data_IF_557460657502
#
_entry.id   IF_557460657502
#
_cell.length_a   1.000
_cell.length_b   1.000
_cell.length_c   1.000
_cell.angle_alpha   90.00
_cell.angle_beta   90.00
_cell.angle_gamma   90.00
#
_symmetry.space_group_name_H-M   'P 1'
#
loop_
_entity.id
_entity.type
_entity.pdbx_description
1 polymer ?
#
# COMPACT_ATOMS: atom_id res chain seq x y z
N UNK A 1 4.39 -16.07 26.11
CA UNK A 1 5.57 -15.85 24.40
C UNK A 1 3.71 -15.62 23.80
N UNK A 2 4.14 -14.29 23.05
CA UNK A 2 2.43 -13.66 22.58
C UNK A 2 2.54 -14.18 20.98
N UNK A 3 1.11 -15.33 21.15
CA UNK A 3 0.63 -15.73 19.88
C UNK A 3 0.84 -14.73 18.91
N UNK A 4 1.12 -15.12 17.84
CA UNK A 4 0.42 -14.41 16.56
C UNK A 4 -0.49 -14.11 16.68
N UNK A 5 -1.49 -12.31 16.18
CA UNK A 5 -2.93 -12.74 15.90
C UNK A 5 -2.83 -13.28 14.85
N UNK A 6 -4.36 -13.24 14.67
CA UNK A 6 -5.19 -14.59 13.56
C UNK A 6 -4.99 -13.67 12.07
N UNK A 7 -5.29 -12.30 11.84
CA UNK A 7 -5.45 -10.99 10.98
C UNK A 7 -3.58 -10.63 10.72
N UNK A 8 -2.83 -11.50 11.47
CA UNK A 8 -0.93 -11.05 10.95
C UNK A 8 -1.16 -12.88 10.22
N UNK A 9 -1.22 -13.86 11.08
CA UNK A 9 -0.97 -15.26 10.38
C UNK A 9 -1.74 -15.42 8.73
N UNK A 10 -2.80 -14.99 8.58
CA UNK A 10 -3.19 -14.87 7.41
C UNK A 10 -2.31 -14.72 5.80
N UNK A 11 -1.80 -13.74 6.56
CA UNK A 11 -0.79 -13.30 5.28
C UNK A 11 0.29 -14.35 4.92
N UNK A 12 1.20 -15.01 6.27
CA UNK A 12 1.59 -15.90 6.15
C UNK A 12 1.15 -17.22 5.62
N UNK A 13 -0.12 -17.56 6.07
CA UNK A 13 -0.66 -18.55 4.72
C UNK A 13 -0.81 -18.53 3.44
N UNK A 14 -1.19 -17.56 3.19
CA UNK A 14 -1.70 -16.89 1.77
C UNK A 14 -0.18 -16.78 0.99
N UNK A 15 0.80 -16.26 1.55
CA UNK A 15 2.41 -16.23 0.88
C UNK A 15 2.53 -17.24 0.45
N UNK A 16 3.38 -17.42 -0.51
CA UNK A 16 3.71 -17.97 -1.78
C UNK A 16 4.87 -17.05 -2.59
N UNK A 17 5.69 -18.28 -3.41
CA UNK A 17 6.84 -17.49 -4.27
C UNK A 17 6.05 -16.73 -5.83
N UNK A 18 4.94 -16.99 -6.01
CA UNK A 18 4.18 -16.03 -6.64
C UNK A 18 3.74 -15.00 -5.89
N UNK A 19 3.49 -15.06 -4.86
CA UNK A 19 2.62 -14.43 -3.68
C UNK A 19 3.52 -13.25 -2.94
N UNK A 20 4.32 -13.16 -3.00
CA UNK A 20 5.56 -12.54 -1.57
C UNK A 20 4.01 -11.70 -1.07
N UNK A 21 3.98 -11.43 0.32
CA UNK A 21 3.26 -10.54 1.11
C UNK A 21 3.69 -9.58 1.53
N UNK A 22 4.82 -9.31 1.30
CA UNK A 22 5.67 -7.50 1.88
C UNK A 22 5.23 -6.49 1.10
N UNK A 23 5.17 -5.29 1.75
CA UNK A 23 5.15 -4.05 1.49
C UNK A 23 6.71 -3.45 1.69
N UNK A 24 6.43 -2.32 0.32
CA UNK A 24 7.73 -1.59 0.43
C UNK A 24 7.70 -0.08 0.85
N UNK A 25 8.83 0.62 0.67
CA UNK A 25 8.77 1.88 0.61
C UNK A 25 9.76 2.38 -0.39
N UNK A 26 9.82 2.98 -1.33
CA UNK A 26 11.29 3.63 -1.87
C UNK A 26 11.19 5.12 -1.74
N UNK A 27 11.96 5.68 -0.65
CA UNK A 27 12.32 7.31 -1.00
C UNK A 27 13.49 7.28 -1.68
N UNK A 28 13.46 8.87 -2.19
CA UNK A 28 14.50 9.56 -3.04
C UNK A 28 15.19 10.89 -2.09
N UNK A 29 16.21 10.70 -2.03
CA UNK A 29 16.91 11.71 -1.64
C UNK A 29 18.24 12.51 -2.14
N UNK A 30 18.06 13.74 -1.86
CA UNK A 30 19.01 14.69 -2.22
C UNK A 30 20.70 14.45 -1.25
N UNK A 31 21.87 14.40 -2.34
CA UNK A 31 22.74 14.13 -0.99
C UNK A 31 22.90 15.34 -0.36
N UNK A 32 23.44 15.86 0.56
CA UNK A 32 24.00 16.90 1.27
C UNK A 32 24.48 17.95 0.53
N UNK A 33 25.01 19.30 0.49
CA UNK A 33 25.85 20.07 -0.18
C UNK A 33 27.31 19.81 0.07
N UNK A 34 28.17 19.62 -0.58
CA UNK A 34 29.69 18.51 -0.44
C UNK A 34 29.67 17.60 0.03
N UNK A 35 28.55 16.80 -0.20
CA UNK A 35 28.96 15.54 0.19
C UNK A 35 29.61 14.21 -1.33
N UNK A 36 30.82 13.79 -0.46
CA UNK A 36 31.27 13.40 -1.72
C UNK A 36 31.03 11.83 -1.89
N UNK A 37 31.50 11.32 -2.76
CA UNK A 37 30.73 10.32 -3.62
C UNK A 37 30.75 8.44 -2.31
N UNK A 38 31.74 8.81 -1.39
CA UNK A 38 31.73 8.18 0.44
C UNK A 38 30.42 8.55 0.88
N UNK A 39 29.63 9.30 0.23
CA UNK A 39 28.38 9.25 2.11
C UNK A 39 27.83 8.51 2.02
N UNK A 40 27.00 8.12 0.90
CA UNK A 40 26.37 6.51 0.94
C UNK A 40 27.27 5.35 1.38
N UNK A 41 28.05 4.87 1.67
CA UNK A 41 28.78 4.00 1.98
C UNK A 41 29.36 4.51 3.63
N UNK A 42 29.81 5.72 3.94
CA UNK A 42 29.59 6.16 5.36
C UNK A 42 28.26 6.31 6.15
N UNK A 43 27.46 6.71 5.40
CA UNK A 43 26.13 6.44 5.97
C UNK A 43 25.19 5.04 6.40
N UNK A 44 26.16 4.03 5.64
CA UNK A 44 25.36 2.77 5.38
C UNK A 44 26.64 2.22 7.27
N UNK A 45 27.81 2.42 6.83
CA UNK A 45 28.24 1.80 8.13
C UNK A 45 27.83 2.45 9.56
N UNK A 46 27.32 4.14 9.87
CA UNK A 46 27.10 4.54 11.03
C UNK A 46 25.61 3.77 11.40
N UNK A 47 24.73 3.79 10.03
CA UNK A 47 23.50 3.00 10.78
C UNK A 47 23.51 1.49 10.98
N UNK A 48 24.77 0.87 10.80
CA UNK A 48 25.19 -0.38 11.11
C UNK A 48 25.70 -0.74 12.81
N UNK A 49 25.79 0.65 13.50
CA UNK A 49 26.61 0.69 14.45
C UNK A 49 25.15 0.87 15.36
N UNK A 50 23.79 1.03 15.33
CA UNK A 50 22.68 1.41 15.76
C UNK A 50 22.14 0.20 16.31
N UNK A 51 21.55 0.04 17.26
CA UNK A 51 20.32 -0.93 18.21
C UNK A 51 19.25 -1.31 17.51
N UNK A 52 18.64 -2.17 17.82
CA UNK A 52 17.31 -2.80 17.02
C UNK A 52 16.62 -3.10 17.98
N UNK A 53 15.35 -1.83 17.50
CA UNK A 53 14.08 -2.37 18.83
C UNK A 53 13.65 -3.72 18.40
N UNK A 54 12.65 -3.95 19.79
CA UNK A 54 12.21 -5.45 19.33
C UNK A 54 11.24 -5.66 18.71
N UNK A 55 10.21 -5.08 17.90
CA UNK A 55 9.75 -4.97 16.69
C UNK A 55 10.71 -5.37 15.78
N UNK A 56 11.78 -4.84 15.28
CA UNK A 56 12.84 -5.41 14.15
C UNK A 56 13.27 -6.84 14.27
N UNK A 57 13.66 -6.94 15.30
CA UNK A 57 14.01 -8.14 16.27
C UNK A 57 13.05 -9.87 16.06
N UNK A 58 11.97 -9.39 15.69
CA UNK A 58 10.78 -10.69 15.84
C UNK A 58 10.89 -11.46 14.64
N UNK A 59 10.97 -12.12 14.70
CA UNK A 59 10.85 -13.20 13.66
C UNK A 59 10.44 -14.74 14.13
N UNK A 60 9.76 -15.90 12.53
CA UNK A 60 8.76 -16.36 12.97
C UNK A 60 9.27 -16.92 13.79
N UNK A 61 8.45 -18.29 14.80
CA UNK A 61 8.98 -19.31 15.57
C UNK A 61 7.50 -20.46 15.13
N UNK A 62 7.85 -21.81 14.44
CA UNK A 62 6.34 -22.13 14.19
C UNK A 62 6.91 -23.58 13.07
N UNK A 63 5.74 -24.28 12.37
CA UNK A 63 4.18 -23.78 13.12
C UNK A 63 4.11 -24.52 14.36
N UNK A 64 3.65 -24.12 15.27
CA UNK A 64 3.18 -24.62 17.06
C UNK A 64 1.52 -24.85 16.67
N UNK A 65 1.18 -26.57 17.27
CA UNK A 65 0.05 -27.09 16.82
C UNK A 65 -0.05 -27.59 15.52
N UNK A 66 -1.70 -28.48 15.10
CA UNK A 66 -1.83 -29.37 14.15
C UNK A 66 -2.72 -27.90 13.35
N UNK A 67 -3.02 -26.65 13.48
CA UNK A 67 -3.49 -25.59 12.33
C UNK A 67 -2.59 -24.65 12.20
N UNK A 68 -1.14 -25.02 12.01
CA UNK A 68 -0.33 -24.21 10.99
C UNK A 68 -0.17 -22.85 12.05
N UNK A 69 -0.18 -22.24 12.94
CA UNK A 69 -0.37 -21.39 13.67
C UNK A 69 1.27 -20.78 14.10
N UNK A 70 1.58 -19.55 13.82
CA UNK A 70 2.82 -19.35 14.08
C UNK A 70 3.04 -18.13 15.43
N UNK A 71 4.11 -18.64 16.07
CA UNK A 71 4.27 -17.13 17.18
C UNK A 71 5.53 -16.45 16.69
N UNK A 72 5.48 -15.27 17.27
CA UNK A 72 6.79 -14.26 17.19
C UNK A 72 7.85 -14.66 18.13
N UNK A 73 8.99 -14.81 18.29
CA UNK A 73 10.22 -14.62 18.99
C UNK A 73 10.92 -13.77 18.33
N UNK A 74 12.08 -13.44 19.48
CA UNK A 74 12.70 -12.53 19.46
C UNK A 74 14.10 -13.02 19.09
N UNK A 75 14.85 -12.58 17.80
CA UNK A 75 16.35 -12.65 17.56
C UNK A 75 17.39 -12.00 18.03
N UNK A 76 17.75 -12.75 19.50
CA UNK A 76 19.26 -12.24 20.10
C UNK A 76 20.24 -11.72 19.27
N UNK A 77 20.67 -12.67 17.62
CA UNK A 77 21.58 -12.57 17.43
C UNK A 77 21.42 -12.30 16.44
N UNK A 78 20.48 -10.82 15.91
CA UNK A 78 20.42 -10.24 14.90
C UNK A 78 21.53 -9.79 13.77
N UNK A 79 21.58 -10.22 12.65
CA UNK A 79 22.79 -10.26 11.96
C UNK A 79 22.28 -8.53 10.65
N UNK A 80 22.72 -7.85 11.23
CA UNK A 80 21.94 -5.88 10.94
C UNK A 80 22.33 -6.12 9.32
N UNK A 81 23.78 -6.64 9.34
CA UNK A 81 23.99 -6.70 7.53
C UNK A 81 23.39 -7.39 6.61
N UNK A 82 22.97 -8.70 7.59
CA UNK A 82 21.76 -8.53 6.35
C UNK A 82 20.49 -8.45 6.01
N UNK A 83 20.22 -7.60 7.01
CA UNK A 83 19.04 -6.29 7.13
C UNK A 83 19.10 -5.44 6.06
N UNK A 84 20.24 -4.75 6.66
CA UNK A 84 20.86 -3.29 5.97
C UNK A 84 22.02 -3.23 4.95
N UNK A 85 21.60 -3.37 3.82
CA UNK A 85 22.13 -3.44 2.36
C UNK A 85 22.65 -2.61 1.30
N UNK A 86 23.94 -2.20 0.98
CA UNK A 86 23.93 -1.52 0.41
C UNK A 86 24.12 -2.11 -1.30
N UNK A 87 23.41 -0.89 -1.80
CA UNK A 87 23.67 -1.61 -3.51
C UNK A 87 23.59 -0.72 -4.76
N UNK A 88 24.49 -0.64 -5.49
CA UNK A 88 24.29 -0.02 -6.54
C UNK A 88 23.74 0.03 -8.11
N UNK A 89 23.52 1.35 -8.67
CA UNK A 89 22.82 1.24 -10.01
C UNK A 89 23.75 0.87 -10.82
N UNK A 90 23.38 0.37 -11.95
CA UNK A 90 24.11 0.24 -13.20
C UNK A 90 24.14 1.70 -13.80
N UNK A 91 25.50 1.60 -14.82
CA UNK A 91 25.58 2.79 -15.41
C UNK A 91 23.94 2.67 -16.54
N UNK A 92 23.45 4.10 -16.89
CA UNK A 92 23.64 5.45 -16.63
C UNK A 92 23.18 5.91 -15.18
N UNK A 93 22.78 5.47 -14.15
CA UNK A 93 22.20 5.48 -13.03
C UNK A 93 20.81 6.26 -13.07
N UNK A 94 20.14 6.00 -13.48
CA UNK A 94 18.52 6.77 -13.98
C UNK A 94 17.95 5.95 -13.27
N UNK A 95 16.53 6.93 -12.84
CA UNK A 95 15.39 6.39 -12.58
C UNK A 95 14.48 5.09 -13.04
N UNK A 96 15.02 4.81 -14.06
CA UNK A 96 14.91 3.28 -14.96
C UNK A 96 15.67 2.25 -14.14
N UNK A 97 17.35 2.36 -14.50
CA UNK A 97 17.70 1.89 -13.84
C UNK A 97 17.19 1.49 -11.98
N UNK A 98 16.63 2.29 -11.01
CA UNK A 98 15.91 2.29 -9.84
C UNK A 98 15.25 1.70 -9.68
N UNK A 99 14.07 1.52 -10.79
CA UNK A 99 12.87 1.13 -10.80
C UNK A 99 13.09 -0.29 -11.23
N UNK A 100 13.77 -0.86 -11.96
CA UNK A 100 14.41 -1.90 -12.25
C UNK A 100 14.89 -3.07 -11.30
N UNK A 101 16.03 -2.09 -10.14
CA UNK A 101 15.85 -3.17 -9.08
C UNK A 101 14.93 -2.86 -8.19
N UNK A 102 14.03 -2.34 -8.15
CA UNK A 102 13.07 -2.60 -6.90
C UNK A 102 12.17 -3.37 -7.38
N UNK A 103 11.85 -3.46 -8.90
CA UNK A 103 11.36 -4.66 -9.64
C UNK A 103 11.58 -6.07 -8.78
N UNK A 104 13.12 -6.15 -9.28
CA UNK A 104 13.53 -6.91 -8.86
C UNK A 104 13.68 -7.72 -6.91
N UNK A 105 14.10 -6.57 -6.56
CA UNK A 105 14.01 -6.51 -4.99
C UNK A 105 12.56 -7.42 -4.51
N UNK A 106 11.73 -6.60 -5.06
CA UNK A 106 10.12 -6.39 -4.38
C UNK A 106 9.06 -8.30 -4.70
N UNK A 107 10.01 -8.82 -5.68
CA UNK A 107 9.83 -10.14 -6.34
C UNK A 107 10.52 -11.14 -5.62
N UNK A 108 11.32 -10.74 -4.60
CA UNK A 108 12.08 -11.88 -4.02
C UNK A 108 11.27 -11.89 -2.30
N UNK A 109 10.70 -13.16 -2.16
CA UNK A 109 10.08 -13.73 -0.43
C UNK A 109 11.51 -13.07 0.06
N UNK A 110 11.04 -12.67 1.53
CA UNK A 110 12.03 -12.49 2.53
C UNK A 110 11.93 -13.51 3.45
N UNK A 111 13.47 -14.06 4.12
CA UNK A 111 13.67 -15.24 5.05
C UNK A 111 12.88 -15.63 5.79
N UNK A 112 12.31 -16.17 6.02
CA UNK A 112 11.21 -16.58 7.24
C UNK A 112 12.32 -16.85 8.44
N UNK A 113 13.31 -17.53 8.01
CA UNK A 113 14.32 -18.06 9.01
C UNK A 113 14.71 -16.61 10.21
N UNK A 114 14.70 -15.13 9.88
CA UNK A 114 14.79 -13.93 9.90
C UNK A 114 13.56 -13.51 10.37
N UNK A 115 14.44 -12.21 11.13
CA UNK A 115 13.44 -10.94 11.42
C UNK A 115 12.31 -10.63 9.45
N UNK A 116 11.20 -10.31 9.61
CA UNK A 116 10.78 -10.01 7.98
C UNK A 116 10.71 -8.94 7.29
N UNK A 117 12.44 -8.37 7.46
CA UNK A 117 12.48 -6.88 6.68
C UNK A 117 13.37 -6.87 6.27
N UNK A 118 13.82 -5.71 5.18
CA UNK A 118 15.16 -5.37 4.58
C UNK A 118 14.90 -4.01 4.37
N UNK A 119 15.98 -3.47 4.34
CA UNK A 119 16.73 -2.07 4.12
C UNK A 119 17.47 -1.86 2.90
N UNK A 120 17.53 -0.97 1.99
CA UNK A 120 18.58 -1.39 1.48
C UNK A 120 18.82 0.47 0.34
N UNK A 121 20.01 0.89 1.17
CA UNK A 121 20.67 1.65 0.54
C UNK A 121 21.16 1.45 -0.98
N UNK A 122 20.67 2.75 -1.73
CA UNK A 122 21.12 2.39 -3.32
C UNK A 122 21.72 3.69 -3.84
N UNK A 123 23.21 3.39 -3.93
CA UNK A 123 24.33 4.63 -4.40
C UNK A 123 24.10 4.40 -6.52
N UNK A 124 24.81 5.68 -6.74
CA UNK A 124 24.93 5.43 -7.86
C UNK A 124 24.15 6.22 -8.79
N UNK A 125 23.17 6.86 -8.52
CA UNK A 125 22.21 7.39 -8.58
C UNK A 125 22.66 8.67 -9.50
N UNK A 126 21.78 9.35 -10.60
CA UNK A 126 22.31 10.36 -11.35
C UNK A 126 21.59 11.94 -10.35
N UNK A 127 22.29 13.01 -10.87
CA UNK A 127 21.89 14.02 -10.03
C UNK A 127 22.14 13.84 -8.79
N UNK A 128 23.49 13.71 -8.31
CA UNK A 128 23.34 13.87 -6.93
C UNK A 128 22.66 13.33 -5.64
N UNK A 129 21.56 12.08 -6.25
CA UNK A 129 21.19 11.70 -4.97
C UNK A 129 21.61 9.76 -5.14
N UNK A 130 20.29 9.65 -3.78
CA UNK A 130 20.80 7.97 -3.30
C UNK A 130 19.33 7.64 -3.35
N UNK A 131 19.03 6.66 -2.95
CA UNK A 131 18.06 6.05 -2.44
C UNK A 131 17.45 4.97 -1.31
N UNK A 132 16.81 4.78 -0.89
CA UNK A 132 16.22 3.97 0.25
C UNK A 132 14.71 3.49 -0.18
N UNK A 133 15.16 1.52 -0.03
CA UNK A 133 14.10 0.77 -0.55
C UNK A 133 14.37 0.10 0.49
N UNK A 134 12.68 0.12 1.77
CA UNK A 134 12.87 -0.37 2.76
C UNK A 134 11.40 -2.04 1.92
N UNK A 135 11.85 -2.77 2.48
CA UNK A 135 10.53 -4.18 3.01
C UNK A 135 10.37 -4.68 4.36
N UNK A 136 9.13 -4.86 4.12
CA UNK A 136 8.45 -5.50 5.58
C UNK A 136 7.24 -6.10 4.95
N UNK A 137 7.04 -7.57 5.86
CA UNK A 137 6.61 -8.57 5.55
C UNK A 137 5.15 -7.65 6.33
N UNK A 138 3.41 -7.86 5.54
CA UNK A 138 3.06 -7.26 6.01
C UNK A 138 2.19 -8.06 7.43
N UNK A 139 2.75 -9.25 8.00
CA UNK A 139 2.28 -9.85 9.50
C UNK A 139 3.05 -9.05 10.41
N UNK A 140 3.97 -8.54 9.79
CA UNK A 140 5.21 -7.86 10.91
C UNK A 140 4.52 -6.16 11.12
N UNK A 141 4.53 -5.57 9.79
CA UNK A 141 4.41 -4.24 10.00
C UNK A 141 3.26 -4.00 8.80
N UNK A 142 1.73 -3.24 8.98
CA UNK A 142 1.28 -2.27 7.97
C UNK A 142 1.46 -1.81 6.97
N UNK A 143 1.11 -1.45 6.04
CA UNK A 143 1.42 0.16 4.88
C UNK A 143 1.71 0.97 5.85
N UNK A 144 0.48 1.40 6.62
CA UNK A 144 0.29 3.36 7.15
C UNK A 144 1.42 3.13 8.48
N UNK A 145 1.28 1.92 9.12
CA UNK A 145 2.49 1.79 10.71
C UNK A 145 3.78 1.81 9.91
N UNK A 146 4.65 1.02 8.90
CA UNK A 146 5.60 1.70 7.95
C UNK A 146 6.01 2.87 7.84
N UNK A 147 4.65 3.62 7.06
CA UNK A 147 4.99 4.99 6.40
C UNK A 147 5.53 5.74 7.77
N UNK A 148 4.43 5.76 8.50
CA UNK A 148 4.58 6.56 10.19
C UNK A 148 5.96 6.44 10.55
N UNK A 149 6.28 5.05 10.70
CA UNK A 149 7.43 5.16 11.23
C UNK A 149 8.72 5.27 10.28
N UNK A 150 8.61 4.94 9.35
CA UNK A 150 9.86 5.80 8.39
C UNK A 150 10.01 7.71 8.52
N UNK A 151 8.32 8.18 9.05
CA UNK A 151 8.30 9.64 8.87
C UNK A 151 9.15 9.97 10.38
N UNK A 152 9.25 9.53 11.20
CA UNK A 152 9.41 9.54 12.87
C UNK A 152 11.16 9.46 12.70
N UNK A 153 11.64 8.61 11.85
CA UNK A 153 13.22 8.35 11.62
C UNK A 153 14.05 9.50 10.94
N UNK A 154 12.62 10.80 10.12
CA UNK A 154 13.06 12.40 9.68
C UNK A 154 12.88 13.07 10.15
N UNK A 155 13.32 14.85 10.24
CA UNK A 155 13.60 15.73 10.50
C UNK A 155 12.97 16.82 9.61
N UNK A 156 11.98 17.80 10.09
CA UNK A 156 12.01 18.88 9.14
C UNK A 156 12.81 19.81 9.27
N UNK A 157 13.69 19.99 9.89
CA UNK A 157 14.97 20.95 10.20
C UNK A 157 16.06 19.96 9.31
N UNK A 158 16.55 20.99 7.99
CA UNK A 158 18.12 20.58 7.40
C UNK A 158 18.88 20.85 8.21
N UNK A 159 19.37 21.24 9.08
CA UNK A 159 20.72 21.28 10.03
C UNK A 159 20.33 19.98 10.91
N UNK A 160 19.48 19.34 11.55
CA UNK A 160 19.47 18.05 12.21
C UNK A 160 20.16 16.90 12.23
N UNK A 161 21.01 16.68 12.43
CA UNK A 161 21.96 15.39 12.62
C UNK A 161 22.11 14.18 13.76
N UNK A 162 22.65 12.87 13.35
CA UNK A 162 22.50 12.06 14.27
C UNK A 162 20.97 11.57 14.48
N UNK A 163 20.26 11.70 13.38
CA UNK A 163 18.79 10.86 13.10
C UNK A 163 18.71 9.47 12.75
N UNK A 164 18.68 8.94 14.02
CA UNK A 164 18.11 7.63 14.11
C UNK A 164 17.34 7.01 12.71
N UNK A 165 17.98 5.57 13.01
CA UNK A 165 17.04 4.68 11.74
C UNK A 165 15.19 4.47 11.87
N UNK A 166 15.06 4.06 10.72
CA UNK A 166 13.77 3.29 11.50
C UNK A 166 13.51 2.26 12.24
N UNK A 167 14.22 1.52 12.61
CA UNK A 167 14.62 0.12 13.28
C UNK A 167 15.40 0.31 14.38
N UNK A 168 15.58 1.72 15.33
CA UNK A 168 16.23 2.01 16.19
C UNK A 168 15.52 2.02 16.93
N UNK A 169 15.20 1.60 18.45
CA UNK A 169 14.92 1.95 20.05
C UNK A 169 14.37 3.60 19.72
N UNK A 170 13.18 3.70 20.72
CA UNK A 170 13.10 5.05 20.93
C UNK A 170 13.21 5.67 22.46
N UNK A 171 14.27 6.76 22.52
CA UNK A 171 14.37 7.43 23.69
C UNK A 171 13.01 7.30 24.30
N UNK A 172 13.26 6.60 25.67
CA UNK A 172 11.89 6.20 26.51
C UNK A 172 11.08 5.19 26.81
N UNK A 173 11.08 4.29 25.38
CA UNK A 173 10.27 3.13 25.25
C UNK A 173 11.18 1.84 26.20
N UNK A 174 11.15 1.67 27.35
CA UNK A 174 11.50 0.83 28.03
C UNK A 174 10.07 -0.37 27.62
N UNK A 175 10.47 -1.82 27.30
CA UNK A 175 9.77 -2.16 27.03
C UNK A 175 8.08 -2.70 28.36
N UNK A 176 7.07 -2.88 27.11
CA UNK A 176 5.37 -2.35 27.46
C UNK A 176 5.22 -3.96 28.06
N UNK A 177 5.21 -4.15 29.27
CA UNK A 177 4.91 -5.92 29.44
C UNK A 177 3.46 -5.10 29.14
N UNK A 178 2.42 -6.36 28.20
CA UNK A 178 0.93 -6.58 28.61
C UNK A 178 0.84 -6.91 29.56
N UNK A 179 -0.08 -5.92 30.48
CA UNK A 179 -0.43 -6.58 31.86
C UNK A 179 -1.15 -7.57 31.61
N UNK A 180 -1.64 -8.35 32.24
CA UNK A 180 -2.71 -10.01 32.38
C UNK A 180 -4.18 -9.25 32.43
N UNK A 181 -4.82 -7.87 32.80
CA UNK A 181 -5.65 -7.28 32.71
C UNK A 181 -6.47 -6.70 31.55
N UNK A 182 -5.02 -6.27 30.63
CA UNK A 182 -5.21 -5.78 29.18
C UNK A 182 -5.93 -7.07 28.28
N UNK A 183 -5.30 -8.60 28.71
CA UNK A 183 -5.68 -9.82 27.96
C UNK A 183 -6.98 -10.06 28.27
N UNK A 184 -7.45 -9.96 29.32
CA UNK A 184 -8.71 -10.42 29.73
C UNK A 184 -9.71 -9.40 28.82
N UNK A 185 -9.65 -8.21 29.12
CA UNK A 185 -10.53 -7.24 28.42
C UNK A 185 -10.61 -7.59 27.05
N UNK A 186 -9.10 -7.54 26.54
CA UNK A 186 -9.48 -8.16 24.79
C UNK A 186 -10.12 -9.23 24.84
N UNK A 187 -10.22 -10.07 25.23
CA UNK A 187 -10.98 -11.26 25.17
C UNK A 187 -12.70 -11.47 25.00
N UNK A 188 -12.80 -10.16 25.96
CA UNK A 188 -14.06 -10.17 26.71
C UNK A 188 -14.78 -9.53 25.02
N UNK A 189 -14.06 -7.75 24.97
CA UNK A 189 -14.67 -7.51 24.03
C UNK A 189 -14.95 -8.34 22.43
N UNK A 190 -13.91 -9.32 22.04
CA UNK A 190 -13.99 -9.72 21.19
C UNK A 190 -15.45 -10.88 21.25
N UNK A 191 -15.72 -11.38 22.31
CA UNK A 191 -16.54 -12.34 22.05
C UNK A 191 -17.99 -11.57 21.98
N UNK A 192 -18.07 -10.11 22.70
CA UNK A 192 -19.41 -9.49 22.62
C UNK A 192 -19.14 -8.81 20.78
N UNK A 193 -18.23 -8.50 20.78
CA UNK A 193 -18.38 -8.64 19.25
C UNK A 193 -18.68 -9.76 18.24
N UNK A 194 -18.54 -10.87 18.07
CA UNK A 194 -19.14 -11.78 17.63
C UNK A 194 -20.32 -12.18 17.62
N UNK A 195 -21.11 -11.69 18.89
CA UNK A 195 -22.42 -11.96 19.26
C UNK A 195 -23.45 -11.09 18.23
N UNK A 196 -22.66 -9.75 17.84
CA UNK A 196 -23.76 -9.15 17.41
C UNK A 196 -23.48 -8.82 15.77
N UNK A 197 -22.84 -10.18 15.16
CA UNK A 197 -22.54 -10.44 13.65
C UNK A 197 -23.82 -10.98 13.10
N UNK A 198 -24.52 -11.89 13.97
CA UNK A 198 -25.74 -12.64 13.60
C UNK A 198 -26.80 -11.26 12.70
N UNK A 199 -27.30 -10.51 13.79
CA UNK A 199 -28.07 -9.73 12.84
C UNK A 199 -27.37 -8.93 11.59
N UNK A 200 -26.31 -8.55 11.60
CA UNK A 200 -25.58 -7.65 10.42
C UNK A 200 -25.49 -9.17 9.18
N UNK A 201 -25.26 -9.91 9.50
CA UNK A 201 -25.19 -11.00 8.28
C UNK A 201 -26.93 -10.92 7.95
N UNK A 202 -28.21 -11.11 9.01
CA UNK A 202 -29.53 -11.12 8.30
C UNK A 202 -30.04 -9.76 7.28
N UNK A 203 -29.41 -8.44 8.21
CA UNK A 203 -29.88 -7.20 7.23
C UNK A 203 -29.25 -7.31 6.17
N UNK A 204 -27.84 -7.49 6.30
CA UNK A 204 -27.42 -7.83 4.54
C UNK A 204 -27.84 -8.41 3.43
N UNK A 205 -28.08 -10.01 3.93
CA UNK A 205 -28.51 -10.61 3.28
C UNK A 205 -29.87 -10.06 2.58
N UNK A 206 -30.60 -9.70 3.33
CA UNK A 206 -32.01 -8.57 3.35
C UNK A 206 -32.06 -7.61 2.23
N UNK A 207 -30.72 -6.94 2.34
CA UNK A 207 -30.79 -5.35 1.66
C UNK A 207 -30.03 -5.43 0.41
N UNK A 208 -29.16 -6.69 0.08
CA UNK A 208 -28.67 -7.43 -1.45
C UNK A 208 -29.68 -7.60 -2.10
N UNK A 209 -30.67 -8.05 -1.32
CA UNK A 209 -31.91 -8.82 -2.17
C UNK A 209 -33.14 -7.69 -2.75
N UNK A 210 -33.32 -6.50 -1.85
CA UNK A 210 -34.28 -5.59 -1.66
C UNK A 210 -33.26 -4.37 -2.79
N UNK A 211 -32.23 -3.94 -2.90
CA UNK A 211 -31.30 -3.32 -3.57
C UNK A 211 -30.67 -3.49 -4.64
N UNK A 212 -30.74 -3.87 -5.70
CA UNK A 212 -30.40 -3.70 -7.20
C UNK A 212 -29.58 -2.32 -7.63
N UNK A 213 -29.22 -1.81 -6.47
CA UNK A 213 -28.33 -0.40 -6.64
C UNK A 213 -27.14 0.08 -6.66
N UNK A 214 -26.50 -1.19 -5.38
CA UNK A 214 -25.37 -0.63 -5.39
C UNK A 214 -24.76 -2.21 -6.30
N UNK A 215 -23.68 -1.98 -7.12
CA UNK A 215 -22.59 -2.56 -8.05
C UNK A 215 -22.42 -3.83 -6.92
N UNK A 216 -23.28 -5.19 -7.02
CA UNK A 216 -23.03 -6.12 -6.68
C UNK A 216 -21.87 -6.56 -6.55
N UNK A 217 -20.60 -7.34 -5.48
CA UNK A 217 -20.31 -8.24 -5.01
C UNK A 217 -20.18 -8.55 -6.47
N UNK A 218 -18.70 -9.79 -7.09
CA UNK A 218 -19.06 -9.90 -8.82
C UNK A 218 -19.62 -9.91 -9.75
N UNK A 219 -19.74 -8.59 -10.06
CA UNK A 219 -20.20 -8.05 -10.98
C UNK A 219 -18.98 -7.49 -12.68
N UNK A 220 -17.56 -7.43 -11.97
CA UNK A 220 -16.94 -7.10 -12.43
C UNK A 220 -16.10 -7.71 -13.32
N UNK A 221 -16.06 -7.00 -14.74
CA UNK A 221 -16.08 -7.80 -15.99
C UNK A 221 -14.22 -8.83 -15.65
N UNK A 222 -14.23 -9.75 -16.16
CA UNK A 222 -12.83 -10.47 -15.91
C UNK A 222 -11.97 -9.56 -17.19
N UNK A 223 -10.62 -9.43 -16.82
CA UNK A 223 -9.54 -8.87 -17.47
C UNK A 223 -8.21 -9.49 -17.11
N UNK A 224 -7.40 -9.02 -18.15
CA UNK A 224 -5.73 -9.54 -17.76
C UNK A 224 -5.44 -9.09 -16.26
N UNK A 225 -5.83 -7.90 -15.86
CA UNK A 225 -5.87 -8.12 -14.42
C UNK A 225 -6.24 -9.12 -13.50
N UNK A 226 -6.80 -9.79 -13.96
CA UNK A 226 -7.71 -10.95 -12.70
C UNK A 226 -7.73 -12.15 -13.22
N UNK A 227 -5.74 -12.59 -13.70
CA UNK A 227 -5.75 -13.84 -13.89
C UNK A 227 -4.63 -14.51 -12.57
N UNK A 228 -4.20 -15.45 -12.78
CA UNK A 228 -3.02 -16.42 -12.12
C UNK A 228 -1.90 -15.74 -12.14
N UNK A 229 -1.02 -14.94 -11.32
CA UNK A 229 -0.05 -13.99 -11.44
C UNK A 229 1.59 -15.04 -11.80
N UNK A 230 2.66 -14.61 -11.40
CA UNK A 230 3.67 -15.26 -11.22
C UNK A 230 4.75 -13.95 -10.39
N UNK A 231 5.80 -14.99 -9.59
CA UNK A 231 6.82 -14.13 -8.40
C UNK A 231 7.49 -12.49 -8.72
N UNK A 232 7.86 -12.49 -10.42
CA UNK A 232 8.26 -11.90 -11.18
C UNK A 232 7.19 -10.39 -11.06
N UNK A 233 8.12 -8.89 -10.31
CA UNK A 233 7.41 -7.99 -10.19
C UNK A 233 7.83 -6.78 -11.57
N UNK A 234 7.37 -6.22 -11.91
CA UNK A 234 7.82 -4.96 -12.37
C UNK A 234 6.85 -3.51 -11.65
N UNK A 235 7.58 -2.92 -10.97
CA UNK A 235 7.36 -1.49 -10.41
C UNK A 235 7.81 -0.06 -11.29
N UNK A 236 6.41 0.55 -11.29
CA UNK A 236 7.04 1.75 -11.92
C UNK A 236 6.27 3.35 -10.72
N UNK A 237 7.01 4.22 -11.01
CA UNK A 237 6.62 5.31 -9.99
C UNK A 237 6.83 6.31 -10.53
N UNK A 238 6.11 7.52 -10.12
CA UNK A 238 5.92 8.96 -10.35
C UNK A 238 4.81 9.73 -9.24
N UNK A 239 5.83 11.17 -9.52
CA UNK A 239 4.91 12.34 -8.53
C UNK A 239 3.68 12.91 -9.78
N UNK A 240 3.25 13.88 -9.25
CA UNK A 240 2.62 14.98 -9.69
C UNK A 240 2.47 16.08 -8.58
N UNK A 241 2.43 17.42 -8.74
CA UNK A 241 2.31 18.47 -8.12
C UNK A 241 0.43 18.24 -7.56
N UNK A 242 0.47 18.06 -6.13
CA UNK A 242 -0.90 18.16 -6.02
C UNK A 242 -1.75 18.89 -5.73
N UNK A 243 -1.70 20.28 -6.23
CA UNK A 243 -2.32 21.49 -6.51
C UNK A 243 -3.05 21.12 -7.90
N UNK A 244 -2.40 20.36 -8.73
CA UNK A 244 -3.32 20.37 -10.20
C UNK A 244 -4.37 19.35 -9.61
N UNK A 245 -4.02 18.65 -8.72
CA UNK A 245 -5.27 17.36 -8.41
C UNK A 245 -6.41 18.44 -7.90
N UNK A 246 -5.66 19.25 -6.69
CA UNK A 246 -6.89 20.02 -5.99
C UNK A 246 -7.18 21.13 -6.73
N UNK A 247 -7.03 21.67 -7.65
CA UNK A 247 -7.36 22.45 -8.56
C UNK A 247 -9.14 22.01 -9.96
N UNK A 248 -8.53 20.57 -10.06
CA UNK A 248 -9.40 19.77 -10.84
C UNK A 248 -11.11 19.47 -9.42
N UNK A 249 -10.61 19.17 -8.51
CA UNK A 249 -11.32 18.94 -7.30
C UNK A 249 -12.01 20.31 -6.81
N UNK A 250 -11.57 21.07 -6.89
CA UNK A 250 -12.11 22.41 -6.76
C UNK A 250 -13.31 23.26 -7.62
N UNK A 251 -12.54 23.21 -8.68
CA UNK A 251 -13.72 23.17 -9.90
C UNK A 251 -14.73 22.42 -10.20
N UNK A 252 -14.53 21.23 -9.70
CA UNK A 252 -15.84 20.25 -10.36
C UNK A 252 -16.46 19.62 -8.93
N UNK A 253 -16.06 20.29 -7.46
CA UNK A 253 -16.54 19.86 -6.39
C UNK A 253 -16.91 18.30 -5.82
N UNK A 254 -15.55 17.77 -6.40
CA UNK A 254 -14.92 16.66 -6.14
C UNK A 254 -13.85 16.42 -5.12
N UNK A 255 -13.60 15.19 -4.39
CA UNK A 255 -12.55 15.09 -3.67
C UNK A 255 -11.08 14.68 -4.82
N UNK A 256 -10.01 14.71 -3.66
CA UNK A 256 -8.61 14.22 -4.11
C UNK A 256 -8.52 12.71 -4.70
N UNK A 257 -9.52 12.49 -4.05
CA UNK A 257 -9.75 10.91 -4.01
C UNK A 257 -10.27 10.36 -5.37
N UNK A 258 -11.14 11.25 -5.52
CA UNK A 258 -12.02 11.02 -6.64
C UNK A 258 -11.40 11.39 -8.03
N UNK A 259 -10.56 12.49 -7.53
CA UNK A 259 -9.39 12.58 -9.24
C UNK A 259 -8.51 11.70 -9.39
N UNK A 260 -7.92 11.08 -8.44
CA UNK A 260 -7.14 9.94 -8.08
C UNK A 260 -7.65 8.95 -8.84
N UNK A 261 -8.77 8.29 -8.30
CA UNK A 261 -9.60 7.74 -9.07
C UNK A 261 -9.62 7.66 -10.72
N UNK A 262 -10.29 8.98 -11.18
CA UNK A 262 -9.95 9.23 -12.21
C UNK A 262 -8.81 9.54 -13.35
N UNK A 263 -7.98 9.66 -12.79
CA UNK A 263 -6.37 9.20 -13.07
C UNK A 263 -6.44 8.02 -13.40
N UNK A 264 -6.34 7.03 -12.58
CA UNK A 264 -6.19 5.62 -12.99
C UNK A 264 -7.36 5.45 -13.54
N UNK A 265 -8.49 5.57 -13.61
CA UNK A 265 -9.36 5.30 -14.62
C UNK A 265 -9.34 5.69 -16.27
N UNK A 266 -8.70 6.77 -16.61
CA UNK A 266 -8.23 7.21 -17.91
C UNK A 266 -7.22 6.44 -17.86
N UNK A 267 -6.03 6.05 -17.19
CA UNK A 267 -5.00 5.49 -17.59
C UNK A 267 -5.40 3.97 -18.18
N UNK A 268 -6.00 3.21 -17.43
CA UNK A 268 -6.30 2.20 -17.26
C UNK A 268 -6.96 1.50 -18.91
N UNK A 269 -7.97 2.55 -18.72
CA UNK A 269 -8.69 2.65 -20.19
C UNK A 269 -7.88 2.48 -21.52
N UNK A 270 -7.09 3.73 -21.08
CA UNK A 270 -5.83 3.57 -22.63
C UNK A 270 -5.04 2.62 -22.76
N UNK A 271 -4.42 2.16 -21.79
CA UNK A 271 -3.68 1.05 -22.00
C UNK A 271 -4.35 -0.25 -22.05
N UNK A 272 -5.58 -0.53 -21.47
CA UNK A 272 -6.64 -1.51 -22.39
C UNK A 272 -6.84 -1.42 -23.63
N UNK A 273 -7.38 -0.02 -24.23
CA UNK A 273 -7.47 0.26 -25.34
C UNK A 273 -6.13 -0.16 -26.45
N UNK A 274 -4.74 0.15 -25.87
CA UNK A 274 -3.90 -0.18 -27.03
C UNK A 274 -3.24 -1.23 -26.72
N UNK A 275 -3.85 -2.48 -25.91
CA UNK A 275 -3.49 -3.84 -25.63
C UNK A 275 -5.32 -4.86 -26.73
N UNK A 276 -5.83 -4.18 -26.73
CA UNK A 276 -7.33 -4.51 -27.55
C UNK A 276 -7.81 -5.23 -26.26
N UNK A 277 -7.92 -4.44 -24.91
CA UNK A 277 -8.50 -5.89 -23.78
C UNK A 277 -9.59 -5.16 -23.17
N UNK A 278 -9.74 -3.43 -23.32
CA UNK A 278 -10.90 -3.15 -22.57
C UNK A 278 -12.29 -4.03 -22.99
N UNK A 279 -12.99 -4.37 -21.28
CA UNK A 279 -13.91 -4.99 -21.69
C UNK A 279 -15.43 -3.78 -22.00
N UNK A 280 -16.41 -4.32 -22.38
CA UNK A 280 -17.52 -3.56 -22.64
C UNK A 280 -18.32 -2.86 -21.23
N UNK A 281 -18.26 -3.64 -19.94
CA UNK A 281 -18.57 -3.03 -18.70
C UNK A 281 -17.29 -2.18 -18.03
N UNK A 282 -17.40 -1.59 -17.47
CA UNK A 282 -16.29 -0.63 -16.52
C UNK A 282 -15.75 -1.89 -15.44
N UNK A 283 -14.17 -1.28 -15.61
CA UNK A 283 -13.63 -1.79 -14.36
C UNK A 283 -14.00 -1.17 -13.07
N UNK A 284 -14.15 -2.47 -11.87
CA UNK A 284 -14.32 -2.06 -10.55
C UNK A 284 -13.13 -1.86 -9.26
N UNK A 285 -12.88 -0.76 -9.19
CA UNK A 285 -11.74 -0.59 -7.91
C UNK A 285 -12.01 -0.77 -6.52
N UNK A 286 -11.28 -1.81 -6.05
CA UNK A 286 -11.53 -1.63 -4.64
C UNK A 286 -10.46 -0.67 -3.94
N UNK A 287 -11.42 -0.07 -3.12
CA UNK A 287 -10.61 1.70 -2.54
C UNK A 287 -10.58 1.52 -1.04
N UNK A 288 -9.42 1.12 -0.53
CA UNK A 288 -9.31 1.75 1.12
C UNK A 288 -10.32 2.81 1.63
N UNK A 289 -10.81 2.92 2.91
CA UNK A 289 -10.90 4.41 3.22
C UNK A 289 -10.79 4.20 4.35
N UNK A 290 -10.92 5.52 5.05
CA UNK A 290 -9.84 5.66 6.90
C UNK A 290 -11.49 5.45 7.57
N UNK A 291 -11.60 4.73 8.55
CA UNK A 291 -13.03 4.61 9.73
C UNK A 291 -12.14 5.48 10.53
N UNK A 292 -11.18 6.39 10.65
CA UNK A 292 -11.02 7.42 11.55
C UNK A 292 -12.30 8.57 11.46
N UNK A 293 -12.72 8.94 12.64
CA UNK A 293 -13.34 10.23 12.84
C UNK A 293 -12.46 11.21 12.91
N UNK A 294 -12.78 12.33 12.70
CA UNK A 294 -11.55 13.86 12.15
C UNK A 294 -11.27 14.47 14.15
N UNK A 295 -11.91 13.31 15.48
CA UNK A 295 -11.28 13.48 16.51
C UNK A 295 -10.35 12.58 17.05
N UNK A 296 -9.69 11.57 15.92
CA UNK A 296 -9.00 10.70 16.50
C UNK A 296 -7.38 11.86 15.95
N UNK A 297 -7.02 12.38 17.00
CA UNK A 297 -5.61 12.82 16.22
C UNK A 297 -4.61 12.43 16.42
N UNK A 298 -3.27 12.63 15.77
CA UNK A 298 -2.44 12.22 14.95
C UNK A 298 -1.74 11.04 16.08
N UNK A 299 -1.93 10.88 17.00
CA UNK A 299 -1.35 10.45 18.51
C UNK A 299 -1.78 9.06 19.19
N UNK A 300 -2.88 8.51 18.11
CA UNK A 300 -3.82 7.43 18.66
C UNK A 300 -3.21 6.47 18.32
N UNK A 301 -3.03 5.18 19.31
CA UNK A 301 -2.40 4.07 19.14
C UNK A 301 -3.89 2.91 18.57
N UNK A 302 -4.50 3.07 17.81
CA UNK A 302 -5.79 2.83 17.50
C UNK A 302 -5.61 1.35 16.13
N UNK A 303 -5.76 0.57 16.04
CA UNK A 303 -5.12 -0.64 15.22
C UNK A 303 -6.22 -0.77 13.89
N UNK A 304 -5.91 -1.23 12.99
CA UNK A 304 -6.64 -1.00 11.56
C UNK A 304 -7.76 -1.17 10.83
N UNK A 305 -8.68 -0.09 11.54
CA UNK A 305 -10.09 0.22 11.04
C UNK A 305 -9.98 0.40 10.34
N UNK A 306 -9.70 -0.41 8.78
CA UNK A 306 -10.17 0.54 7.33
C UNK A 306 -11.55 -0.26 6.75
N UNK A 307 -11.80 0.38 6.18
CA UNK A 307 -13.01 -0.05 5.61
C UNK A 307 -12.62 -0.19 4.00
N UNK A 308 -13.42 -0.56 2.97
CA UNK A 308 -13.94 -1.29 1.36
C UNK A 308 -14.96 -0.88 1.13
N UNK A 309 -14.95 0.52 -0.29
CA UNK A 309 -16.01 0.69 -1.20
C UNK A 309 -15.24 0.24 -2.45
N UNK A 310 -16.12 -0.42 -3.09
CA UNK A 310 -16.32 -0.96 -3.97
C UNK A 310 -16.83 0.40 -5.42
N UNK A 311 -15.85 1.05 -6.13
CA UNK A 311 -16.09 2.03 -7.15
C UNK A 311 -16.16 1.54 -8.32
N UNK A 312 -17.49 1.93 -9.60
CA UNK A 312 -17.14 1.69 -10.73
C UNK A 312 -15.60 3.12 -11.04
N UNK A 313 -15.15 2.52 -11.86
CA UNK A 313 -14.19 3.59 -12.77
C UNK A 313 -14.34 3.88 -14.02
N UNK A 314 -15.56 3.36 -14.73
CA UNK A 314 -16.30 4.31 -15.71
C UNK A 314 -15.21 3.96 -16.53
N UNK A 315 -14.69 2.76 -16.71
CA UNK A 315 -13.75 2.86 -18.23
C UNK A 315 -14.45 2.71 -18.90
N UNK A 316 -15.87 2.34 -19.01
CA UNK A 316 -16.78 2.30 -20.44
C UNK A 316 -16.82 3.69 -21.31
N UNK A 317 -16.95 4.76 -20.16
CA UNK A 317 -16.97 6.38 -20.78
C UNK A 317 -15.66 6.57 -21.38
N UNK A 318 -15.43 7.53 -22.45
CA UNK A 318 -14.94 7.97 -23.10
C UNK A 318 -14.35 9.14 -22.73
N UNK A 319 -15.10 10.23 -22.32
CA UNK A 319 -15.33 11.61 -21.72
C UNK A 319 -14.46 11.43 -20.53
N UNK A 320 -13.25 12.32 -20.21
CA UNK A 320 -12.47 12.57 -19.23
C UNK A 320 -14.06 13.15 -17.56
N UNK A 321 -14.39 14.24 -18.25
CA UNK A 321 -15.46 15.07 -16.85
C UNK A 321 -16.37 13.97 -17.00
N UNK A 322 -17.05 13.15 -17.98
CA UNK A 322 -17.93 12.01 -17.37
C UNK A 322 -17.59 10.97 -16.34
N UNK A 323 -16.72 10.41 -17.04
CA UNK A 323 -15.83 9.03 -16.10
C UNK A 323 -15.37 9.70 -14.55
N UNK A 324 -15.31 11.02 -14.17
CA UNK A 324 -14.92 11.77 -13.15
C UNK A 324 -16.00 11.82 -12.45
N UNK A 325 -17.38 12.77 -13.04
CA UNK A 325 -18.39 12.42 -12.30
C UNK A 325 -19.38 11.21 -11.92
N UNK A 326 -19.16 10.51 -12.84
CA UNK A 326 -19.93 8.77 -12.43
C UNK A 326 -18.87 8.10 -10.88
N UNK A 327 -17.39 8.55 -11.34
CA UNK A 327 -16.47 8.03 -10.43
C UNK A 327 -17.12 8.89 -8.69
N UNK A 328 -17.40 9.77 -9.14
CA UNK A 328 -17.54 11.01 -7.68
C UNK A 328 -18.99 10.47 -6.99
N UNK A 329 -20.07 9.99 -8.09
CA UNK A 329 -21.37 9.50 -7.59
C UNK A 329 -20.97 8.30 -7.03
N UNK A 330 -20.23 7.26 -7.68
CA UNK A 330 -19.89 6.08 -6.62
C UNK A 330 -19.35 6.19 -5.71
N UNK A 331 -18.37 6.70 -5.26
CA UNK A 331 -17.61 6.50 -4.60
C UNK A 331 -18.69 7.52 -3.06
N UNK A 332 -19.21 8.48 -3.34
CA UNK A 332 -20.31 8.93 -2.55
C UNK A 332 -21.09 8.13 -2.22
N UNK A 333 -21.69 6.82 -3.12
CA UNK A 333 -22.84 5.88 -2.35
C UNK A 333 -22.28 4.89 -1.66
N UNK A 334 -20.93 4.61 -2.38
CA UNK A 334 -20.11 3.74 -1.41
C UNK A 334 -19.77 4.09 0.19
N UNK A 335 -19.41 5.49 0.11
CA UNK A 335 -19.10 5.80 1.63
C UNK A 335 -20.76 5.96 2.35
N UNK A 336 -21.38 6.32 1.70
CA UNK A 336 -23.27 6.60 2.48
C UNK A 336 -23.33 5.18 2.69
N UNK A 337 -23.34 4.28 2.09
CA UNK A 337 -23.65 3.02 2.50
C UNK A 337 -23.32 2.54 3.80
N UNK A 338 -21.90 2.98 4.33
CA UNK A 338 -21.27 2.90 5.79
C UNK A 338 -21.57 3.33 6.55
N UNK A 339 -22.61 4.52 6.61
CA UNK A 339 -23.82 5.71 7.69
C UNK A 339 -24.25 5.06 8.60
N UNK A 340 -23.99 5.55 9.93
CA UNK A 340 -24.68 5.11 10.60
C UNK A 340 -24.01 3.14 11.36
N UNK A 341 -22.99 2.91 10.98
CA UNK A 341 -22.45 1.64 11.19
C UNK A 341 -21.35 1.84 11.73
N UNK A 342 -20.89 0.94 12.79
CA UNK A 342 -19.93 0.45 13.62
C UNK A 342 -18.39 0.44 12.95
N UNK A 343 -17.53 0.54 13.76
CA UNK A 343 -16.58 0.55 13.27
C UNK A 343 -16.03 -1.29 12.87
N UNK A 344 -16.68 -2.17 13.56
CA UNK A 344 -17.07 -3.73 13.64
C UNK A 344 -17.47 -4.28 12.40
N UNK A 345 -18.63 -3.06 11.90
CA UNK A 345 -19.69 -3.83 10.91
C UNK A 345 -19.03 -3.14 9.62
N UNK A 346 -18.38 -2.18 9.91
CA UNK A 346 -17.55 -1.76 8.45
C UNK A 346 -16.51 -2.72 8.09
N UNK A 347 -15.58 -3.06 8.81
CA UNK A 347 -14.39 -4.26 8.97
C UNK A 347 -14.94 -5.40 8.58
N UNK A 348 -15.77 -5.99 8.53
CA UNK A 348 -16.69 -7.26 8.98
C UNK A 348 -17.67 -6.87 7.24
N UNK A 349 -18.46 -6.36 6.92
CA UNK A 349 -18.59 -5.92 5.52
C UNK A 349 -17.68 -5.82 4.32
N UNK A 350 -15.97 -5.25 4.89
CA UNK A 350 -15.17 -5.37 4.15
C UNK A 350 -14.39 -6.19 3.85
N UNK A 351 -14.67 -6.98 4.18
CA UNK A 351 -13.88 -8.26 4.21
C UNK A 351 -14.66 -9.31 3.35
N UNK A 352 -15.84 -9.07 3.14
CA UNK A 352 -16.22 -9.99 1.78
C UNK A 352 -16.36 -9.33 0.67
N UNK A 353 -15.92 -8.18 0.09
CA UNK A 353 -15.10 -8.45 -1.45
C UNK A 353 -14.06 -8.93 -1.59
N UNK A 354 -13.31 -9.10 -0.52
CA UNK A 354 -11.87 -9.71 -0.69
C UNK A 354 -11.92 -11.30 0.07
N UNK A 355 -13.00 -11.80 0.33
CA UNK A 355 -13.72 -13.02 0.63
C UNK A 355 -12.75 -14.18 -0.91
N UNK A 356 -12.89 -13.74 -1.80
CA UNK A 356 -12.24 -14.43 -3.50
C UNK A 356 -10.75 -14.94 -3.40
N UNK A 357 -10.04 -13.28 -2.97
CA UNK A 357 -8.63 -13.66 -2.63
C UNK A 357 -8.29 -14.55 -1.80
N UNK A 358 -9.16 -15.39 -0.84
CA UNK A 358 -8.32 -16.65 -0.32
C UNK A 358 -9.15 -17.56 -0.67
N UNK A 359 -9.99 -17.50 -1.40
CA UNK A 359 -10.54 -18.99 -2.94
C UNK A 359 -9.53 -18.62 -3.40
N UNK A 360 -8.81 -17.86 -4.06
CA UNK A 360 -8.24 -17.79 -5.14
C UNK A 360 -6.63 -18.34 -4.88
N UNK A 361 -6.51 -18.55 -3.82
CA UNK A 361 -5.67 -19.58 -3.26
C UNK A 361 -5.81 -21.17 -3.49
N UNK A 362 -6.81 -21.52 -3.88
CA UNK A 362 -7.02 -23.33 -4.29
C UNK A 362 -6.64 -22.99 -5.70
N UNK A 363 -5.86 -24.38 -6.38
CA UNK A 363 -5.69 -24.21 -7.64
C UNK A 363 -6.70 -24.03 -8.59
N UNK A 364 -6.66 -23.70 -9.11
CA UNK A 364 -7.45 -23.18 -10.85
C UNK A 364 -8.94 -22.13 -10.42
N UNK A 365 -9.31 -21.65 -9.41
CA UNK A 365 -10.39 -21.17 -8.75
C UNK A 365 -10.42 -19.66 -8.86
N UNK A 366 -9.48 -18.70 -9.75
CA UNK A 366 -9.09 -17.56 -10.19
C UNK A 366 -9.66 -17.49 -11.61
N UNK A 367 -9.71 -18.78 -12.39
CA UNK A 367 -9.96 -19.06 -13.59
C UNK A 367 -11.33 -19.13 -13.61
N UNK A 368 -12.01 -19.17 -12.67
CA UNK A 368 -13.79 -19.62 -12.99
C UNK A 368 -14.72 -18.75 -12.69
N UNK A 369 -14.58 -17.87 -11.43
CA UNK A 369 -15.03 -16.88 -10.89
C UNK A 369 -14.94 -15.78 -12.04
N UNK A 370 -15.99 -14.80 -11.67
CA UNK A 370 -16.11 -13.57 -12.24
C UNK A 370 -15.29 -12.76 -10.66
N UNK A 371 -14.41 -11.51 -10.81
CA UNK A 371 -13.57 -10.98 -9.80
C UNK A 371 -14.82 -10.71 -9.16
N UNK A 372 -14.77 -9.76 -7.76
CA UNK A 372 -15.32 -9.02 -6.63
C UNK A 372 -14.89 -7.58 -7.63
N UNK A 373 -13.95 -6.93 -7.89
CA UNK A 373 -12.76 -5.96 -8.58
C UNK A 373 -11.80 -6.24 -9.23
N UNK A 374 -11.51 -5.05 -10.39
CA UNK A 374 -10.55 -5.78 -11.12
C UNK A 374 -9.05 -5.20 -10.54
N UNK A 375 -8.85 -3.80 -9.87
CA UNK A 375 -7.89 -3.47 -8.85
C UNK A 375 -8.07 -2.82 -7.66
N UNK A 376 -7.07 -2.87 -7.21
CA UNK A 376 -6.86 -2.12 -5.63
C UNK A 376 -6.25 -1.04 -6.22
N UNK A 377 -7.09 0.22 -5.48
CA UNK A 377 -6.30 1.87 -5.65
C UNK A 377 -6.72 2.20 -4.35
N UNK A 378 -5.12 2.41 -3.60
CA UNK A 378 -5.04 3.04 -2.15
C UNK A 378 -4.64 4.40 -2.39
N UNK A 379 -5.35 5.33 -1.28
CA UNK A 379 -4.88 6.91 -1.23
C UNK A 379 -4.36 7.07 -0.07
N UNK A 380 -3.45 6.93 0.63
CA UNK A 380 -2.75 7.20 2.10
C UNK A 380 -2.12 8.66 2.18
N UNK A 381 -2.38 9.81 3.14
CA UNK A 381 -2.02 11.05 3.48
C UNK A 381 -0.77 10.65 4.44
N UNK A 382 0.05 11.45 3.65
CA UNK A 382 1.67 11.65 3.85
C UNK A 382 2.01 13.08 4.41
N UNK A 383 3.34 12.92 4.62
CA UNK A 383 3.91 14.43 5.31
C UNK A 383 3.21 15.44 4.35
N UNK A 384 3.22 16.56 5.17
CA UNK A 384 2.70 17.95 4.51
C UNK A 384 4.01 18.92 4.47
N UNK A 385 5.12 18.51 5.32
CA UNK A 385 6.67 19.45 4.76
C UNK A 385 7.68 18.70 4.97
N UNK A 386 8.52 19.39 3.66
CA UNK A 386 9.68 18.95 3.05
C UNK A 386 10.31 17.90 4.49
N UNK A 387 11.15 16.73 4.44
CA UNK A 387 11.72 15.72 5.28
C UNK A 387 13.28 15.60 4.82
N UNK A 388 13.94 15.38 6.11
CA UNK A 388 15.36 15.35 5.82
C UNK A 388 16.28 14.05 6.76
N UNK A 389 16.67 13.56 6.24
CA UNK A 389 17.77 12.82 6.91
C UNK A 389 18.89 12.99 6.81
N UNK A 390 19.70 13.73 8.29
CA UNK A 390 20.90 13.66 8.44
C UNK A 390 21.34 14.67 7.43
N UNK A 391 20.52 15.83 6.81
CA UNK A 391 20.95 17.18 6.40
C UNK A 391 20.59 16.68 4.67
N UNK A 392 20.14 15.45 4.25
CA UNK A 392 20.03 14.77 3.09
C UNK A 392 18.15 15.20 2.47
N UNK A 393 17.88 15.66 1.43
CA UNK A 393 16.56 15.88 1.04
C UNK A 393 16.13 15.22 0.92
N UNK A 394 14.64 14.45 1.35
CA UNK A 394 13.86 13.55 0.64
C UNK A 394 13.23 14.22 -0.57
N UNK A 395 13.53 14.02 -1.48
CA UNK A 395 12.64 14.37 -2.70
C UNK A 395 11.27 13.89 -2.97
N UNK A 396 11.37 12.27 -2.90
CA UNK A 396 10.13 11.56 -3.37
C UNK A 396 9.89 10.60 -2.09
N UNK A 397 8.82 9.94 -2.28
CA UNK A 397 8.34 8.63 -1.64
C UNK A 397 7.46 8.25 -1.88
N UNK A 398 7.11 7.13 -2.61
CA UNK A 398 6.85 5.97 -3.62
C UNK A 398 6.62 4.67 -2.52
N UNK A 399 5.09 4.39 -2.67
CA UNK A 399 4.73 3.30 -1.70
C UNK A 399 5.03 1.99 -2.65
N UNK A 400 5.22 0.59 -2.18
CA UNK A 400 5.49 -0.24 -3.13
C UNK A 400 4.87 -1.54 -3.08
N UNK A 401 3.47 -1.59 -3.45
CA UNK A 401 2.41 -2.60 -2.49
C UNK A 401 2.45 -3.68 -3.41
N UNK A 402 1.22 -4.53 -3.06
CA UNK A 402 1.55 -5.83 -3.09
C UNK A 402 0.59 -6.40 -4.59
N UNK A 403 0.65 -7.18 -5.51
CA UNK A 403 -0.13 -8.12 -6.53
C UNK A 403 -0.60 -8.86 -5.62
N UNK A 404 -2.01 -9.80 -5.63
CA UNK A 404 -2.47 -10.87 -5.29
C UNK A 404 -2.68 -11.69 -6.22
N UNK A 405 -2.77 -12.88 -5.69
CA UNK A 405 -3.62 -13.87 -6.54
C UNK A 405 -4.86 -13.60 -7.64
N UNK A 406 -5.09 -13.41 -8.87
CA UNK A 406 -6.28 -12.80 -9.20
C UNK A 406 -6.54 -11.64 -9.31
N UNK A 407 -5.07 -10.60 -9.01
CA UNK A 407 -5.00 -9.22 -8.89
C UNK A 407 -3.76 -8.95 -9.10
N UNK A 408 -3.38 -8.77 -10.47
CA UNK A 408 -2.17 -8.48 -11.06
C UNK A 408 -1.40 -7.31 -10.96
N UNK A 409 -2.65 -6.44 -10.66
CA UNK A 409 -1.99 -4.93 -10.59
C UNK A 409 -2.55 -4.42 -9.23
N UNK A 410 -1.51 -3.30 -8.45
CA UNK A 410 -1.99 -2.54 -7.28
C UNK A 410 -1.22 -0.99 -7.89
N UNK A 411 -2.05 0.09 -7.28
CA UNK A 411 -1.81 1.14 -7.63
C UNK A 411 -1.88 1.57 -5.79
N UNK A 412 -0.94 2.74 -5.52
CA UNK A 412 -0.99 3.22 -4.76
C UNK A 412 -0.25 4.31 -4.44
N UNK A 413 -0.87 5.64 -4.38
CA UNK A 413 -0.46 6.86 -3.83
C UNK A 413 -0.43 7.20 -2.81
N UNK A 414 0.57 8.14 -2.83
CA UNK A 414 0.80 8.89 -1.02
C UNK A 414 0.81 10.46 -1.56
N UNK A 415 0.90 11.25 -0.54
CA UNK A 415 1.18 12.87 -0.91
C UNK A 415 2.31 13.01 -0.22
N UNK A 416 3.00 13.98 -0.61
CA UNK A 416 4.55 13.66 0.22
C UNK A 416 5.00 15.46 -0.67
N UNK A 417 4.65 16.45 0.66
CA UNK A 417 5.44 17.83 0.58
C UNK A 417 4.82 18.65 -0.73
N UNK A 418 3.59 18.58 -0.84
CA UNK A 418 3.30 19.30 -2.09
C UNK A 418 3.03 18.52 -3.27
N UNK A 419 3.34 16.91 -3.43
CA UNK A 419 3.53 16.20 -4.67
C UNK A 419 2.50 15.09 -4.18
N UNK A 420 1.54 14.22 -5.03
CA UNK A 420 1.08 12.99 -4.93
C UNK A 420 1.93 12.38 -6.10
N UNK A 421 2.35 11.41 -5.23
CA UNK A 421 3.65 9.89 -5.31
C UNK A 421 2.74 8.79 -6.08
N UNK A 422 2.68 8.30 -6.63
CA UNK A 422 2.27 6.64 -6.99
C UNK A 422 3.13 6.02 -6.97
N UNK A 423 3.06 4.76 -6.82
CA UNK A 423 3.62 3.79 -7.09
C UNK A 423 2.33 2.39 -7.46
N UNK A 424 2.82 1.88 -8.94
CA UNK A 424 2.00 0.81 -9.41
C UNK A 424 3.20 -0.29 -9.66
N UNK A 425 2.48 -1.48 -8.94
CA UNK A 425 3.59 -2.77 -8.58
C UNK A 425 2.10 -3.29 -9.46
N UNK A 426 3.06 -4.05 -10.47
CA UNK A 426 2.32 -4.85 -11.52
C UNK A 426 3.36 -6.86 -11.49
N UNK A 427 2.37 -7.71 -12.11
CA UNK A 427 2.88 -8.77 -12.49
C UNK A 427 3.40 -8.93 -13.59
N UNK A 428 4.84 -9.11 -13.70
CA UNK A 428 5.59 -8.68 -14.68
C UNK A 428 5.26 -9.23 -16.21
N UNK A 429 4.86 -10.36 -16.43
CA UNK A 429 3.98 -11.12 -17.19
C UNK A 429 2.07 -10.45 -17.38
N UNK A 430 2.22 -10.30 -16.47
CA UNK A 430 0.78 -10.33 -16.61
C UNK A 430 0.20 -9.00 -17.06
N UNK A 431 0.58 -8.24 -17.02
CA UNK A 431 0.62 -6.62 -17.08
C UNK A 431 2.17 -6.05 -17.60
N UNK A 432 1.94 -6.39 -19.15
CA UNK A 432 3.20 -6.00 -20.16
C UNK A 432 3.80 -4.62 -20.23
N UNK A 433 4.98 -3.44 -20.42
CA UNK A 433 5.20 -3.17 -19.89
C UNK A 433 4.64 -1.56 -19.27
N UNK A 434 4.30 -2.21 -17.55
CA UNK A 434 3.32 -1.33 -16.78
C UNK A 434 4.05 0.33 -16.60
N UNK A 435 5.15 0.11 -17.08
CA UNK A 435 5.30 1.80 -16.47
C UNK A 435 4.24 2.72 -17.79
N UNK A 436 4.16 2.49 -19.07
CA UNK A 436 3.13 3.01 -19.71
C UNK A 436 2.02 3.85 -19.08
N UNK A 437 1.69 3.16 -18.01
CA UNK A 437 0.50 3.86 -17.19
C UNK A 437 1.22 4.98 -16.47
N UNK A 438 2.29 5.43 -16.12
CA UNK A 438 2.79 6.46 -15.54
C UNK A 438 2.37 7.81 -16.71
N UNK A 439 2.79 7.57 -17.89
CA UNK A 439 2.55 8.16 -19.56
C UNK A 439 0.82 8.69 -19.38
N UNK A 440 -0.06 7.11 -19.35
CA UNK A 440 -1.27 7.37 -19.44
C UNK A 440 -2.11 8.24 -18.08
N UNK A 441 -1.57 7.98 -16.85
CA UNK A 441 -1.55 9.08 -15.71
C UNK A 441 -1.43 10.42 -15.84
N UNK A 442 -0.49 10.65 -16.28
CA UNK A 442 0.04 12.10 -17.02
C UNK A 442 -1.28 12.55 -18.10
N UNK A 443 -1.37 11.98 -18.94
CA UNK A 443 -2.06 12.10 -19.89
C UNK A 443 -3.35 12.52 -19.04
N UNK A 444 -3.88 11.66 -18.50
CA UNK A 444 -5.73 11.74 -17.69
C UNK A 444 -5.75 12.65 -16.78
N UNK A 445 -4.60 12.94 -16.09
CA UNK A 445 -4.63 14.64 -15.78
C UNK A 445 -4.78 15.35 -16.31
N UNK A 446 -4.05 15.47 -17.50
CA UNK A 446 -3.79 16.79 -18.52
C UNK A 446 -5.01 16.83 -19.10
N UNK A 447 -5.99 15.92 -19.30
CA UNK A 447 -7.11 16.13 -19.93
C UNK A 447 -8.30 16.49 -18.73
N UNK A 448 -8.29 15.67 -17.63
CA UNK A 448 -9.17 16.50 -17.05
C UNK A 448 -9.13 17.84 -16.45
N UNK A 449 -8.27 18.11 -16.76
CA UNK A 449 -7.65 19.64 -16.45
C UNK A 449 -7.90 20.63 -17.19
N UNK A 450 -7.77 20.30 -18.80
CA UNK A 450 -8.34 21.00 -20.41
C UNK A 450 -10.20 21.08 -20.39
N UNK A 451 -10.32 19.86 -19.84
CA UNK A 451 -12.14 19.57 -19.44
C UNK A 451 -12.78 20.52 -18.53
N UNK A 452 -12.15 20.65 -17.50
CA UNK A 452 -12.99 21.22 -16.78
C UNK A 452 -11.92 22.93 -15.50
N UNK A 453 -10.91 23.20 -16.16
CA UNK A 453 -9.85 24.19 -15.87
C UNK A 453 -10.19 25.76 -16.67
N UNK A 454 -10.05 24.87 -18.42
CA UNK A 454 -10.38 25.78 -19.51
C UNK A 454 -11.84 26.28 -19.19
N UNK A 455 -11.73 27.87 -19.43
CA UNK A 455 -13.17 28.65 -19.45
C UNK A 455 -14.30 28.17 -20.60
#
# INVERSE_FOLDING_TARGET
MPMMPVTDSVFLLGESREHPLHVGGLQLFELPDGAGQEYVGGLHRELLTHSVAGLFRRRLRGPIGSLGQWAWADDDRLDLEYHLRLSALPAPGRVRELLELVSRLHGSLLDRHRPLWESHLVEGLQGNRFAVYTKVHHALLDGVSALRMLQRSLSTDPAERGMRPPWAPRPGQTGSSTSPAHRLATVAHAVRDLAGMGPVMVKYVNQVFREQSATLPFEAPKTMFNVPITGARRFAAQGWPLERVRAIGAATGTTVNDVVLAMCAGALRQYLLELGALPDKPLVAAVPISLRGDRDGAGGTGGNAVGLILATLATDLAEPAERLRAIAASTRRGKAFYQGMSPLQITALSAIPLAPLAVALLPGAVRIAPPAFNVLISNVPGPRAPLYWNGARMQGLYPVSVPYEGQALNITATSYAGSLEFGLTGCRRSVPHLQRLLTHLDTALGALEKQVLTP
#
